data_IF_356418162285
#
_entry.id   IF_356418162285
#
_cell.length_a   1.000
_cell.length_b   1.000
_cell.length_c   1.000
_cell.angle_alpha   90.00
_cell.angle_beta   90.00
_cell.angle_gamma   90.00
#
_symmetry.space_group_name_H-M   'P 1'
#
loop_
_entity.id
_entity.type
_entity.pdbx_description
1 polymer ?
#
# COMPACT_ATOMS: atom_id res chain seq x y z
N UNK A 1 -13.06 -3.96 -35.37
CA UNK A 1 -13.58 -5.21 -34.63
C UNK A 1 -13.41 -5.17 -33.04
N UNK A 2 -14.82 -4.43 -32.53
CA UNK A 2 -14.55 -3.75 -30.54
C UNK A 2 -14.26 -5.23 -30.40
N UNK A 3 -12.72 -5.49 -29.47
CA UNK A 3 -12.78 -6.63 -28.96
C UNK A 3 -13.42 -6.77 -27.94
N UNK A 4 -14.55 -7.25 -27.94
CA UNK A 4 -15.65 -7.07 -26.21
C UNK A 4 -14.74 -8.29 -25.24
N UNK A 5 -14.16 -7.87 -24.20
CA UNK A 5 -14.12 -9.03 -23.34
C UNK A 5 -14.85 -9.13 -21.82
N UNK A 6 -14.83 -10.20 -21.62
CA UNK A 6 -15.13 -10.27 -20.35
C UNK A 6 -15.17 -9.40 -18.96
N UNK A 7 -13.95 -8.99 -19.32
CA UNK A 7 -13.54 -8.35 -17.94
C UNK A 7 -12.21 -7.88 -18.97
N UNK A 8 -12.58 -5.93 -18.28
CA UNK A 8 -11.59 -4.48 -18.66
C UNK A 8 -10.68 -4.65 -17.12
N UNK A 9 -9.01 -4.52 -16.89
CA UNK A 9 -8.66 -4.29 -15.83
C UNK A 9 -8.08 -3.05 -16.21
N UNK A 10 -7.67 -2.04 -15.44
CA UNK A 10 -7.64 -0.64 -15.91
C UNK A 10 -5.99 -0.33 -15.05
N UNK A 11 -5.40 -0.34 -15.83
CA UNK A 11 -4.19 -0.26 -14.73
C UNK A 11 -3.31 -1.43 -14.76
N UNK A 12 -1.99 -1.10 -15.10
CA UNK A 12 -1.08 -3.08 -14.73
C UNK A 12 -0.30 -2.68 -13.85
N UNK A 13 -0.41 -2.32 -12.79
CA UNK A 13 -0.15 -1.50 -11.69
C UNK A 13 0.37 -3.07 -10.72
N UNK A 14 0.78 -3.78 -9.53
CA UNK A 14 0.44 -4.99 -9.12
C UNK A 14 -0.70 -5.18 -9.05
N UNK A 15 -1.23 -4.37 -8.20
CA UNK A 15 -2.86 -4.84 -8.03
C UNK A 15 -3.49 -5.56 -9.52
N UNK A 16 -3.44 -4.55 -10.60
CA UNK A 16 -4.38 -4.85 -11.45
C UNK A 16 -4.21 -6.02 -12.42
N UNK A 17 -2.65 -5.95 -12.53
CA UNK A 17 -1.73 -7.02 -12.96
C UNK A 17 -1.95 -8.48 -12.37
N UNK A 18 -1.94 -8.53 -10.85
CA UNK A 18 -2.61 -10.03 -10.04
C UNK A 18 -4.02 -10.11 -10.26
N UNK A 19 -5.18 -8.96 -10.33
CA UNK A 19 -6.05 -9.39 -11.02
C UNK A 19 -6.57 -10.01 -11.82
N UNK A 20 -5.46 -9.13 -12.98
CA UNK A 20 -5.93 -10.21 -14.49
C UNK A 20 -4.95 -11.47 -14.34
N UNK A 21 -4.14 -11.71 -13.60
CA UNK A 21 -3.63 -13.01 -13.82
C UNK A 21 -5.09 -13.96 -13.29
N UNK A 22 -5.08 -13.71 -11.87
CA UNK A 22 -6.23 -14.77 -11.46
C UNK A 22 -7.97 -14.34 -12.11
N UNK A 23 -8.18 -13.54 -12.51
CA UNK A 23 -9.29 -13.92 -13.58
C UNK A 23 -8.67 -14.56 -14.67
N UNK A 24 -7.72 -14.72 -15.54
CA UNK A 24 -7.61 -15.39 -16.20
C UNK A 24 -7.34 -17.12 -16.34
N UNK A 25 -6.60 -16.98 -14.88
CA UNK A 25 -6.80 -18.50 -14.51
C UNK A 25 -8.34 -19.22 -13.99
N UNK A 26 -9.42 -17.97 -13.70
CA UNK A 26 -10.02 -18.61 -13.42
C UNK A 26 -11.26 -18.93 -14.80
N UNK A 27 -10.76 -18.82 -16.16
CA UNK A 27 -11.18 -18.42 -17.16
C UNK A 27 -11.77 -17.74 -18.00
N UNK A 28 -11.69 -16.49 -17.28
CA UNK A 28 -12.51 -15.00 -17.42
C UNK A 28 -11.28 -14.27 -18.47
N UNK A 29 -12.04 -14.21 -19.88
CA UNK A 29 -11.67 -13.27 -20.86
C UNK A 29 -10.86 -12.11 -20.03
N UNK A 30 -9.27 -11.83 -20.13
CA UNK A 30 -9.37 -10.53 -19.40
C UNK A 30 -8.50 -9.93 -20.36
N UNK A 31 -8.25 -8.31 -20.87
CA UNK A 31 -8.16 -7.42 -21.46
C UNK A 31 -7.29 -6.52 -20.34
N UNK A 32 -5.99 -6.06 -19.83
CA UNK A 32 -5.27 -5.03 -19.28
C UNK A 32 -5.27 -3.61 -20.24
N UNK A 33 -5.69 -2.78 -19.85
CA UNK A 33 -5.22 -1.05 -20.43
C UNK A 33 -3.91 -0.59 -19.94
N UNK A 34 -2.99 -0.29 -19.61
CA UNK A 34 -2.19 0.41 -18.78
C UNK A 34 -1.61 1.73 -19.73
N UNK A 35 -1.06 2.94 -19.29
CA UNK A 35 -1.15 3.78 -19.61
C UNK A 35 0.67 4.40 -19.78
N UNK A 36 1.50 3.28 -19.26
CA UNK A 36 2.85 3.50 -19.65
C UNK A 36 3.13 2.65 -20.83
N UNK A 37 4.49 2.40 -21.04
CA UNK A 37 4.88 2.55 -22.14
C UNK A 37 5.78 0.46 -21.80
N UNK A 38 5.84 0.58 -20.50
CA UNK A 38 6.74 -0.74 -19.41
C UNK A 38 5.85 -0.86 -17.87
N UNK A 39 5.25 -1.76 -17.81
CA UNK A 39 4.75 -1.94 -16.61
C UNK A 39 5.76 -1.84 -15.46
N UNK A 40 5.41 -1.00 -14.29
CA UNK A 40 6.14 -0.42 -12.79
C UNK A 40 7.27 0.31 -13.04
N UNK A 41 7.40 1.24 -14.47
CA UNK A 41 7.87 2.47 -14.47
C UNK A 41 6.81 3.52 -14.92
N UNK A 42 7.16 4.79 -14.39
CA UNK A 42 8.02 4.70 -13.04
C UNK A 42 7.54 4.30 -11.89
N UNK A 43 8.20 4.01 -10.84
CA UNK A 43 8.23 3.06 -10.07
C UNK A 43 8.08 4.28 -8.61
N UNK A 44 7.23 4.13 -7.75
CA UNK A 44 6.96 5.47 -6.74
C UNK A 44 6.68 4.62 -5.52
N UNK A 45 7.76 3.84 -5.10
CA UNK A 45 7.21 3.15 -3.93
C UNK A 45 8.43 2.48 -3.47
N UNK A 46 8.24 2.31 -1.77
CA UNK A 46 9.63 1.61 -1.50
C UNK A 46 9.60 0.23 -1.15
N UNK A 47 8.46 -0.58 -1.65
CA UNK A 47 8.67 -2.04 -2.25
C UNK A 47 8.78 -2.90 -0.72
N UNK A 48 8.31 -2.03 0.11
CA UNK A 48 8.25 -2.85 1.59
C UNK A 48 7.15 -3.98 2.03
N UNK A 49 7.49 -5.35 1.85
CA UNK A 49 6.57 -6.52 1.61
C UNK A 49 6.61 -6.99 2.89
N UNK A 50 5.35 -7.37 3.59
CA UNK A 50 5.57 -8.79 4.20
C UNK A 50 5.61 -10.42 3.46
N UNK A 51 6.49 -11.06 4.27
CA UNK A 51 6.68 -12.26 3.55
C UNK A 51 5.52 -12.79 3.89
N UNK A 52 5.07 -12.84 5.13
CA UNK A 52 4.21 -13.59 5.07
C UNK A 52 2.61 -13.50 3.55
N UNK A 53 2.13 -12.02 3.93
CA UNK A 53 1.42 -11.76 2.96
C UNK A 53 1.55 -12.32 1.61
N UNK A 54 3.20 -11.86 1.26
CA UNK A 54 3.13 -12.59 0.06
C UNK A 54 2.89 -14.17 -0.10
N UNK A 55 3.61 -14.92 0.40
CA UNK A 55 3.21 -16.63 0.70
C UNK A 55 1.70 -16.69 0.65
N UNK A 56 0.84 -16.18 1.89
CA UNK A 56 -0.73 -15.68 1.68
C UNK A 56 -1.26 -16.01 0.25
N UNK A 57 -0.98 -15.45 -0.37
CA UNK A 57 -0.96 -14.47 -2.22
C UNK A 57 -0.24 -15.47 -3.04
N UNK A 58 0.50 -16.73 -2.84
CA UNK A 58 0.92 -17.91 -3.77
C UNK A 58 2.22 -16.93 -4.09
N UNK A 59 2.70 -16.02 -3.32
CA UNK A 59 4.15 -15.04 -4.13
C UNK A 59 5.63 -15.43 -3.17
N UNK A 60 5.62 -16.89 -2.37
CA UNK A 60 6.39 -16.71 -1.75
C UNK A 60 8.18 -17.11 -2.79
N UNK A 61 7.71 -17.50 -3.96
CA UNK A 61 8.59 -17.74 -4.67
C UNK A 61 8.93 -16.85 -5.60
N UNK A 62 9.80 -15.52 -5.29
CA UNK A 62 9.98 -14.42 -6.46
C UNK A 62 11.52 -14.95 -7.22
N UNK A 63 11.25 -14.31 -8.66
CA UNK A 63 13.19 -14.91 -9.35
C UNK A 63 13.41 -13.83 -8.38
N UNK A 64 14.64 -14.27 -8.84
CA UNK A 64 16.23 -13.71 -8.15
C UNK A 64 15.92 -11.64 -8.83
N UNK A 65 16.90 -11.43 -7.66
CA UNK A 65 16.98 -10.22 -8.23
C UNK A 65 15.19 -9.22 -8.02
N UNK A 66 14.63 -9.60 -7.77
CA UNK A 66 12.97 -8.99 -7.06
C UNK A 66 13.39 -8.39 -5.78
N UNK A 67 13.53 -9.35 -4.99
CA UNK A 67 13.97 -9.46 -3.49
C UNK A 67 15.34 -8.51 -3.21
N UNK A 68 15.37 -7.15 -3.11
CA UNK A 68 16.63 -6.45 -2.82
C UNK A 68 17.11 -7.12 -1.35
N UNK A 69 16.46 -7.00 -0.46
CA UNK A 69 16.46 -6.89 1.08
C UNK A 69 15.37 -7.67 1.87
N UNK A 70 15.95 -8.24 2.83
CA UNK A 70 15.00 -9.24 3.87
C UNK A 70 15.36 -8.40 5.05
N UNK A 71 14.58 -8.15 6.28
CA UNK A 71 14.14 -7.30 7.16
C UNK A 71 13.67 -7.74 8.15
N UNK A 72 14.72 -8.62 9.77
CA UNK A 72 14.32 -8.94 11.14
C UNK A 72 14.06 -7.77 12.15
N UNK A 73 14.02 -6.87 11.68
CA UNK A 73 14.04 -5.81 12.47
C UNK A 73 13.66 -4.44 12.02
N UNK A 74 13.37 -4.03 13.42
CA UNK A 74 12.66 -2.30 12.75
C UNK A 74 13.10 -1.41 14.04
N UNK A 75 13.62 -0.17 13.61
CA UNK A 75 13.88 0.68 14.87
C UNK A 75 13.18 2.13 14.59
N UNK A 76 12.51 2.63 15.60
CA UNK A 76 11.53 3.18 16.16
C UNK A 76 12.33 4.62 16.49
N UNK A 77 12.57 5.63 16.17
CA UNK A 77 12.94 6.58 16.33
C UNK A 77 11.59 8.10 16.88
N UNK A 78 12.04 8.46 17.82
CA UNK A 78 11.28 10.09 18.08
C UNK A 78 12.19 10.97 17.63
N UNK A 79 11.24 12.24 17.11
CA UNK A 79 12.07 13.47 17.14
C UNK A 79 13.23 13.52 17.63
N UNK A 80 13.61 13.60 18.90
CA UNK A 80 14.95 13.74 19.90
C UNK A 80 15.58 12.28 19.88
N UNK A 81 15.62 11.10 18.98
CA UNK A 81 16.41 10.74 18.93
C UNK A 81 16.62 9.41 19.77
N UNK A 82 14.98 9.27 20.61
CA UNK A 82 14.76 8.15 21.79
C UNK A 82 14.64 6.63 20.65
N UNK A 83 15.16 5.62 20.73
CA UNK A 83 15.20 4.49 20.03
C UNK A 83 14.67 3.69 20.85
N UNK A 84 13.42 2.63 20.32
CA UNK A 84 12.93 1.44 20.15
C UNK A 84 13.20 0.80 19.53
N UNK A 85 13.75 -0.98 19.77
CA UNK A 85 13.92 -1.64 19.11
C UNK A 85 12.87 -2.31 18.94
N UNK A 86 12.35 -3.05 17.66
CA UNK A 86 11.47 -4.47 17.99
C UNK A 86 12.99 -5.54 16.58
N UNK A 87 12.76 -6.99 17.17
CA UNK A 87 13.67 -7.87 16.29
C UNK A 87 12.95 -9.08 16.30
N UNK A 88 12.70 -9.30 15.64
CA UNK A 88 11.91 -11.13 15.29
C UNK A 88 13.49 -11.85 15.14
N UNK A 89 13.18 -13.25 15.52
CA UNK A 89 14.07 -14.22 15.14
C UNK A 89 14.35 -14.31 13.74
N UNK A 90 13.26 -14.53 12.80
CA UNK A 90 13.71 -14.36 10.97
C UNK A 90 13.23 -13.22 10.46
N UNK A 91 13.51 -13.17 9.17
CA UNK A 91 12.85 -11.81 8.73
C UNK A 91 11.15 -12.43 8.35
N UNK A 92 10.67 -11.27 8.76
CA UNK A 92 9.29 -10.80 8.25
C UNK A 92 8.86 -9.86 7.18
N UNK A 93 9.39 -8.75 6.66
CA UNK A 93 9.41 -8.09 5.68
C UNK A 93 10.89 -8.79 4.75
N UNK A 94 10.63 -7.63 3.66
CA UNK A 94 11.22 -8.10 2.42
C UNK A 94 11.12 -6.42 1.54
N UNK A 95 12.47 -6.11 0.96
CA UNK A 95 12.18 -4.86 -0.04
C UNK A 95 12.41 -5.56 -1.43
N UNK A 96 11.19 -4.76 -1.64
CA UNK A 96 11.49 -5.15 -3.81
C UNK A 96 11.69 -4.35 -4.43
N UNK A 97 12.26 -4.70 -5.95
CA UNK A 97 12.24 -3.94 -7.06
C UNK A 97 10.98 -3.74 -7.11
N UNK A 98 10.05 -3.01 -7.43
CA UNK A 98 8.75 -2.75 -8.08
C UNK A 98 8.69 -2.86 -9.47
N UNK A 99 9.85 -2.09 -10.02
CA UNK A 99 9.91 -2.35 -11.72
C UNK A 99 9.44 -4.15 -11.88
N UNK A 100 10.60 -4.74 -11.22
CA UNK A 100 10.82 -6.63 -11.62
C UNK A 100 9.08 -7.20 -11.28
N UNK A 101 9.00 -6.14 -9.82
CA UNK A 101 7.94 -7.56 -8.85
C UNK A 101 6.68 -7.15 -10.19
N UNK A 102 6.36 -5.68 -10.50
CA UNK A 102 4.83 -5.71 -11.19
C UNK A 102 5.06 -6.31 -12.93
N UNK A 103 5.89 -6.14 -13.45
CA UNK A 103 6.32 -6.88 -14.66
C UNK A 103 5.86 -8.22 -14.43
N UNK A 104 6.95 -8.67 -13.27
CA UNK A 104 6.75 -10.66 -12.82
C UNK A 104 4.86 -11.15 -13.10
N UNK A 105 4.90 -9.96 -12.48
CA UNK A 105 3.13 -10.04 -12.14
C UNK A 105 2.48 -9.64 -13.50
N UNK A 106 2.29 -8.98 -14.77
CA UNK A 106 1.73 -8.66 -15.68
C UNK A 106 1.95 -10.21 -16.63
N UNK A 107 3.72 -10.62 -16.41
CA UNK A 107 3.96 -11.83 -17.13
C UNK A 107 3.23 -13.27 -17.04
N UNK A 108 3.30 -13.01 -15.76
CA UNK A 108 1.95 -14.30 -15.17
C UNK A 108 0.53 -14.25 -15.91
N UNK A 109 0.39 -12.76 -15.78
CA UNK A 109 -0.97 -12.48 -16.31
C UNK A 109 -1.13 -13.09 -17.93
N UNK A 110 0.01 -12.54 -18.60
CA UNK A 110 -0.03 -12.86 -19.69
C UNK A 110 0.28 -14.21 -20.22
N UNK A 111 0.79 -15.10 -19.40
CA UNK A 111 1.14 -16.60 -19.53
C UNK A 111 -0.80 -17.31 -19.38
N UNK A 112 -0.87 -16.80 -18.53
CA UNK A 112 -2.44 -17.58 -18.23
C UNK A 112 -3.65 -17.16 -19.22
N UNK A 113 -2.88 -16.31 -20.33
CA UNK A 113 -4.46 -15.59 -21.60
C UNK A 113 -4.55 -14.55 -21.21
N UNK A 114 -3.97 -13.26 -20.53
CA UNK A 114 -4.67 -11.88 -20.42
C UNK A 114 -3.79 -11.73 -21.49
N UNK A 115 -4.45 -10.33 -22.01
CA UNK A 115 -4.22 -9.81 -23.15
C UNK A 115 -3.76 -8.18 -22.59
N UNK A 116 -2.85 -7.50 -22.83
CA UNK A 116 -1.89 -6.58 -22.24
C UNK A 116 -1.92 -5.43 -22.89
N UNK A 117 -2.54 -4.35 -23.34
CA UNK A 117 -2.70 -3.15 -24.45
C UNK A 117 -1.61 -2.19 -23.48
N UNK A 118 0.00 -1.98 -23.71
CA UNK A 118 0.67 -0.91 -23.44
C UNK A 118 0.26 0.81 -24.17
N UNK A 119 0.86 1.75 -23.33
CA UNK A 119 0.60 3.05 -24.04
C UNK A 119 -0.83 3.16 -24.39
N UNK A 120 -1.94 2.63 -23.73
CA UNK A 120 -3.12 2.86 -23.62
C UNK A 120 -3.82 3.09 -22.39
N UNK A 121 -3.74 4.29 -22.35
CA UNK A 121 -4.62 5.47 -21.07
C UNK A 121 -5.91 5.26 -21.11
N UNK A 122 -6.61 4.55 -20.76
CA UNK A 122 -8.05 4.97 -20.16
C UNK A 122 -8.69 5.93 -19.73
N UNK A 123 -9.50 6.55 -20.40
CA UNK A 123 -9.69 8.14 -20.27
C UNK A 123 -11.27 8.27 -19.41
N UNK A 124 -12.04 7.13 -20.00
CA UNK A 124 -13.69 7.57 -19.05
C UNK A 124 -14.62 5.75 -19.18
N UNK A 125 -15.33 6.13 -18.57
CA UNK A 125 -16.59 4.53 -18.74
C UNK A 125 -17.11 4.66 -19.38
N UNK A 126 -17.66 3.69 -20.15
CA UNK A 126 -18.52 3.53 -21.30
C UNK A 126 -20.09 2.94 -20.24
N UNK A 127 -20.83 3.77 -20.78
CA UNK A 127 -22.43 3.66 -19.47
C UNK A 127 -22.99 3.29 -20.71
N UNK A 128 -24.34 2.48 -20.46
CA UNK A 128 -25.32 2.06 -21.32
C UNK A 128 -26.33 1.30 -20.86
N UNK A 129 -27.45 2.28 -20.15
CA UNK A 129 -28.82 1.76 -19.52
C UNK A 129 -28.14 1.74 -17.77
N UNK A 130 -27.57 2.32 -17.48
CA UNK A 130 -26.63 2.33 -16.04
C UNK A 130 -26.06 1.32 -15.89
N UNK A 131 -25.86 0.47 -16.55
CA UNK A 131 -24.36 0.02 -16.82
C UNK A 131 -23.22 0.26 -16.95
N UNK A 132 -22.17 0.04 -16.70
CA UNK A 132 -20.57 0.02 -17.27
C UNK A 132 -20.56 -0.70 -18.61
N UNK A 133 -19.89 -0.62 -19.58
CA UNK A 133 -20.28 -2.04 -20.31
C UNK A 133 -18.71 -1.84 -20.99
N UNK A 134 -17.84 -0.72 -20.54
CA UNK A 134 -16.60 -1.12 -21.35
C UNK A 134 -15.99 0.44 -21.03
N UNK A 135 -14.69 1.17 -22.16
CA UNK A 135 -14.23 1.80 -21.42
C UNK A 135 -13.65 3.15 -22.38
N UNK A 136 -13.50 3.93 -22.65
CA UNK A 136 -12.92 4.78 -23.22
C UNK A 136 -11.56 5.33 -23.53
N UNK A 137 -10.81 4.57 -24.41
CA UNK A 137 -9.10 5.19 -24.57
C UNK A 137 -8.86 6.34 -24.77
N UNK A 138 -7.67 7.02 -24.86
CA UNK A 138 -7.32 8.24 -25.13
C UNK A 138 -7.10 8.57 -26.48
N UNK A 139 -7.34 9.23 -27.44
CA UNK A 139 -7.39 9.64 -28.35
C UNK A 139 -5.46 9.19 -29.07
N UNK A 140 -4.76 9.16 -27.94
CA UNK A 140 -2.99 8.93 -28.76
C UNK A 140 -3.04 7.42 -28.08
N UNK A 141 -3.90 6.59 -27.90
CA UNK A 141 -3.71 4.76 -27.52
C UNK A 141 -3.83 4.36 -29.12
N UNK A 142 -3.11 3.44 -29.73
CA UNK A 142 -2.55 2.87 -30.82
C UNK A 142 -4.02 1.79 -30.91
N UNK A 143 -5.13 1.94 -31.44
CA UNK A 143 -6.05 1.31 -31.75
C UNK A 143 -7.18 1.94 -31.51
N UNK A 144 -8.67 1.01 -31.73
CA UNK A 144 -9.89 1.62 -31.39
C UNK A 144 -10.22 2.45 -30.32
N UNK A 145 -10.89 3.17 -30.12
CA UNK A 145 -10.89 4.53 -29.22
C UNK A 145 -11.76 3.90 -28.01
N UNK A 146 -12.61 2.65 -27.70
CA UNK A 146 -13.50 2.14 -27.18
C UNK A 146 -13.16 0.22 -27.06
N UNK A 147 -13.59 -0.01 -25.80
CA UNK A 147 -13.26 -1.56 -25.93
C UNK A 147 -14.57 -1.70 -24.85
N UNK A 148 -15.28 -2.95 -25.52
CA UNK A 148 -16.16 -3.44 -24.66
C UNK A 148 -16.21 -4.31 -23.63
N UNK A 149 -16.88 -4.36 -22.66
CA UNK A 149 -16.12 -5.50 -21.84
C UNK A 149 -17.85 -5.81 -20.63
N UNK A 150 -18.25 -6.76 -20.06
CA UNK A 150 -19.22 -6.97 -19.41
C UNK A 150 -18.85 -6.47 -17.91
N UNK A 151 -17.65 -6.36 -17.19
CA UNK A 151 -17.29 -6.16 -16.23
C UNK A 151 -15.86 -5.17 -16.26
N UNK A 152 -16.12 -4.02 -15.88
CA UNK A 152 -14.69 -3.39 -15.74
C UNK A 152 -13.90 -3.16 -14.13
N UNK A 153 -12.53 -3.52 -14.16
CA UNK A 153 -12.16 -3.30 -12.28
C UNK A 153 -11.19 -2.12 -13.02
N UNK A 154 -11.50 -1.52 -11.92
CA UNK A 154 -9.99 0.07 -11.80
C UNK A 154 -9.35 -0.03 -10.85
N UNK A 155 -7.71 -0.40 -11.79
CA UNK A 155 -7.11 -1.08 -10.78
C UNK A 155 -5.95 0.57 -10.73
N UNK A 156 -6.66 2.16 -11.23
CA UNK A 156 -5.45 3.19 -11.73
C UNK A 156 -5.01 3.43 -10.72
N UNK A 157 -5.00 3.17 -9.79
CA UNK A 157 -4.15 3.78 -8.24
C UNK A 157 -4.64 4.84 -7.47
N UNK A 158 -3.55 5.39 -7.26
CA UNK A 158 -4.49 6.99 -6.25
C UNK A 158 -4.50 7.76 -7.66
N UNK A 159 -5.04 7.76 -8.42
CA UNK A 159 -5.31 8.89 -9.50
C UNK A 159 -6.94 8.74 -9.06
N UNK A 160 -7.64 7.73 -9.21
CA UNK A 160 -9.11 7.24 -8.65
C UNK A 160 -9.64 8.52 -9.85
N UNK A 161 -9.71 8.28 -11.37
CA UNK A 161 -10.10 9.14 -12.11
C UNK A 161 -12.09 8.85 -12.47
N UNK A 162 -12.06 7.06 -12.33
CA UNK A 162 -12.90 6.46 -12.93
C UNK A 162 -13.75 6.04 -11.66
N UNK A 163 -13.74 6.14 -10.95
CA UNK A 163 -14.77 6.20 -9.33
C UNK A 163 -14.84 7.62 -9.27
N UNK A 164 -14.50 8.52 -9.43
CA UNK A 164 -14.91 9.83 -9.77
C UNK A 164 -16.60 9.65 -10.61
N UNK A 165 -16.09 9.15 -11.83
CA UNK A 165 -17.18 9.06 -13.31
C UNK A 165 -18.31 8.11 -12.64
N UNK A 166 -18.03 7.09 -12.06
CA UNK A 166 -19.39 5.80 -11.69
C UNK A 166 -19.73 6.47 -10.27
N UNK A 167 -19.73 7.29 -8.82
CA UNK A 167 -19.84 7.32 -7.96
C UNK A 167 -18.85 8.69 -7.36
N UNK A 168 -19.70 10.26 -7.30
CA UNK A 168 -18.88 10.68 -7.34
C UNK A 168 -18.68 11.19 -5.59
N UNK A 169 -19.57 11.07 -5.17
CA UNK A 169 -19.82 10.93 -3.35
C UNK A 169 -19.19 10.24 -2.78
N UNK A 170 -18.70 9.10 -3.71
CA UNK A 170 -17.81 8.04 -2.82
C UNK A 170 -15.89 8.52 -2.17
N UNK A 171 -15.66 9.33 -2.86
CA UNK A 171 -14.41 10.38 -2.74
C UNK A 171 -14.21 11.25 -1.73
N UNK A 172 -15.43 11.76 -1.32
CA UNK A 172 -14.98 12.99 0.00
C UNK A 172 -14.39 13.15 0.95
N UNK A 173 -13.61 12.06 1.30
CA UNK A 173 -13.36 11.52 2.83
C UNK A 173 -11.44 11.22 2.63
N UNK A 174 -11.03 11.26 1.57
CA UNK A 174 -9.54 10.70 1.02
C UNK A 174 -8.95 11.52 2.24
N UNK A 175 -8.06 10.67 3.31
CA UNK A 175 -7.04 11.21 3.73
C UNK A 175 -5.36 11.44 2.50
N UNK A 176 -5.13 12.17 2.19
CA UNK A 176 -4.13 12.06 1.42
C UNK A 176 -2.50 12.45 2.49
N UNK A 177 -1.68 12.04 2.59
CA UNK A 177 -0.43 12.36 2.51
C UNK A 177 0.37 12.25 1.02
N UNK A 178 1.22 13.08 1.02
CA UNK A 178 2.28 13.48 0.08
C UNK A 178 3.81 12.95 0.10
N UNK A 179 3.83 12.50 -0.31
CA UNK A 179 5.07 11.41 -0.01
C UNK A 179 6.46 11.78 -1.21
N UNK A 180 7.98 12.15 -0.48
CA UNK A 180 8.97 11.71 -1.06
C UNK A 180 9.50 10.83 -0.72
N UNK A 181 10.19 9.59 -2.10
CA UNK A 181 11.05 8.43 -1.88
C UNK A 181 12.64 8.97 -2.25
N UNK A 182 13.21 8.66 -2.08
CA UNK A 182 15.23 8.91 -2.63
C UNK A 182 15.94 7.18 -2.59
N UNK A 183 16.39 6.95 -3.68
CA UNK A 183 17.32 6.30 -3.31
C UNK A 183 18.97 6.73 -3.18
N UNK A 184 19.64 6.32 -1.87
CA UNK A 184 20.64 6.86 -1.36
C UNK A 184 21.57 5.67 -1.17
N UNK A 185 23.40 6.20 -1.64
CA UNK A 185 24.58 5.75 -1.55
C UNK A 185 25.18 6.04 -0.17
N UNK A 186 25.98 5.41 0.69
CA UNK A 186 27.27 5.57 1.04
C UNK A 186 26.13 6.08 2.47
N UNK A 187 25.26 5.22 2.95
CA UNK A 187 24.68 5.05 4.54
C UNK A 187 25.64 4.36 5.39
N UNK A 188 26.04 5.42 6.49
CA UNK A 188 26.63 4.39 7.65
C UNK A 188 25.86 4.18 8.85
N UNK A 189 26.40 3.33 9.92
CA UNK A 189 25.93 3.05 10.87
C UNK A 189 24.61 2.28 11.03
N UNK A 190 24.27 2.08 10.01
CA UNK A 190 22.81 1.32 10.02
C UNK A 190 22.80 -0.29 9.97
N UNK A 191 22.61 -0.87 10.53
CA UNK A 191 22.23 -2.44 10.64
C UNK A 191 21.36 -2.24 9.33
N UNK A 192 21.53 -3.62 8.34
CA UNK A 192 21.30 -3.81 6.97
C UNK A 192 19.89 -4.79 7.39
N UNK A 193 19.71 -5.36 8.19
CA UNK A 193 18.54 -6.06 8.37
C UNK A 193 17.01 -5.85 9.41
N UNK A 194 17.87 -4.11 9.57
CA UNK A 194 16.58 -3.40 10.04
C UNK A 194 16.32 -2.11 9.27
N UNK A 195 14.86 -1.64 9.47
CA UNK A 195 14.27 -0.68 8.58
C UNK A 195 14.54 0.36 9.74
N UNK A 196 14.82 1.34 9.72
CA UNK A 196 14.34 2.83 10.64
C UNK A 196 12.92 3.22 10.44
N UNK A 197 12.36 4.42 11.51
CA UNK A 197 11.48 4.52 10.90
C UNK A 197 11.51 5.81 12.21
N UNK A 198 11.09 6.51 11.56
CA UNK A 198 11.09 8.19 12.40
C UNK A 198 9.97 9.21 12.29
N UNK A 199 9.56 9.13 13.98
CA UNK A 199 8.57 9.93 13.72
C UNK A 199 9.01 11.67 14.53
N UNK A 200 8.19 12.23 14.20
CA UNK A 200 8.92 13.89 14.63
C UNK A 200 7.63 14.50 13.11
N UNK A 201 6.91 15.75 14.11
CA UNK A 201 6.11 16.89 13.35
C UNK A 201 6.56 17.66 12.65
N UNK A 202 7.92 17.65 12.94
CA UNK A 202 9.31 19.10 12.13
C UNK A 202 9.96 18.43 10.96
N UNK A 203 9.58 17.21 11.01
CA UNK A 203 9.95 16.25 9.57
C UNK A 203 8.81 15.84 8.62
N UNK A 204 8.14 15.06 9.47
CA UNK A 204 6.72 14.28 8.79
C UNK A 204 5.94 14.29 9.69
N UNK A 205 5.25 15.44 9.31
CA UNK A 205 3.80 15.81 10.20
C UNK A 205 2.81 14.96 9.78
N UNK A 206 1.95 14.35 10.53
CA UNK A 206 0.70 13.42 10.51
C UNK A 206 1.39 11.35 9.43
N UNK A 207 2.29 12.01 9.48
CA UNK A 207 3.25 10.44 8.58
C UNK A 207 4.19 10.47 9.80
N UNK A 208 5.74 9.61 8.79
CA UNK A 208 6.72 9.56 9.43
C UNK A 208 7.46 9.55 8.41
N UNK A 209 9.29 9.42 8.73
CA UNK A 209 10.12 9.40 7.58
C UNK A 209 10.64 7.77 7.91
N UNK A 210 11.19 7.39 6.12
CA UNK A 210 11.80 5.27 6.97
C UNK A 210 13.20 5.34 5.98
N UNK A 211 13.80 4.67 6.36
CA UNK A 211 15.47 4.47 6.16
C UNK A 211 15.15 2.69 6.11
N UNK A 212 15.42 2.58 4.75
CA UNK A 212 15.74 1.08 4.13
C UNK A 212 16.59 0.55 3.56
N UNK A 213 17.66 0.32 4.30
CA UNK A 213 19.12 -0.60 4.06
C UNK A 213 18.74 -1.47 3.04
N UNK A 214 20.18 -1.47 2.19
CA UNK A 214 20.74 -2.81 1.31
C UNK A 214 21.78 -3.18 2.20
N UNK A 215 22.66 -4.30 1.66
CA UNK A 215 23.33 -4.88 1.58
C UNK A 215 24.48 -4.90 1.16
N UNK A 216 24.57 -3.48 0.16
CA UNK A 216 25.67 -3.28 -0.60
C UNK A 216 26.22 -1.50 0.06
N UNK A 217 24.78 -0.80 0.91
CA UNK A 217 25.51 0.13 1.75
C UNK A 217 24.94 1.66 1.39
N UNK A 218 23.69 1.32 0.41
CA UNK A 218 22.48 2.04 -0.61
C UNK A 218 21.41 1.58 0.32
N UNK A 219 20.58 3.08 0.15
CA UNK A 219 18.58 2.54 0.69
C UNK A 219 18.12 3.24 0.09
N UNK A 220 17.03 2.86 0.61
CA UNK A 220 15.64 3.99 -0.06
C UNK A 220 15.19 4.43 1.55
N UNK A 221 14.75 6.05 1.14
CA UNK A 221 15.01 7.06 2.51
C UNK A 221 14.21 7.40 1.74
N UNK A 222 12.96 7.78 2.71
CA UNK A 222 11.96 8.77 2.58
C UNK A 222 11.02 9.09 3.77
N UNK A 223 9.99 10.31 3.16
CA UNK A 223 9.45 10.49 4.19
C UNK A 223 7.55 10.73 3.34
N UNK A 224 6.54 10.30 4.14
CA UNK A 224 5.18 11.07 3.56
C UNK A 224 4.54 12.14 4.74
N UNK A 225 3.76 13.26 3.99
CA UNK A 225 3.41 14.30 5.48
C UNK A 225 1.88 14.42 5.37
N UNK A 226 1.09 15.33 5.62
CA UNK A 226 -0.57 15.75 5.36
C UNK A 226 -0.04 16.86 5.53
N UNK A 227 0.91 17.72 5.62
CA UNK A 227 1.28 19.36 5.01
C UNK A 227 2.68 19.53 5.21
N UNK A 228 2.84 20.61 4.26
CA UNK A 228 4.41 20.80 4.29
C UNK A 228 4.82 20.42 3.07
N UNK A 229 5.33 21.17 2.52
CA UNK A 229 6.38 20.62 1.09
C UNK A 229 7.29 19.22 1.35
N UNK A 230 6.78 18.30 0.89
CA UNK A 230 7.53 17.16 1.17
C UNK A 230 8.91 17.09 0.85
N UNK A 231 9.44 17.76 -0.10
CA UNK A 231 11.06 18.24 -0.42
C UNK A 231 11.78 18.81 0.37
N UNK A 232 11.37 19.82 0.88
CA UNK A 232 11.68 20.53 1.67
C UNK A 232 12.04 19.91 3.86
N UNK A 233 10.75 19.28 3.61
CA UNK A 233 10.35 18.24 4.98
C UNK A 233 11.96 17.28 4.94
N UNK A 234 11.44 16.61 3.66
CA UNK A 234 13.16 15.52 3.22
C UNK A 234 14.05 16.30 3.82
N UNK A 235 14.76 17.35 2.88
CA UNK A 235 15.92 18.04 3.00
C UNK A 235 16.74 18.29 4.56
N UNK A 236 14.96 18.85 5.66
CA UNK A 236 14.91 19.25 7.30
C UNK A 236 15.71 17.83 7.59
N UNK A 237 14.64 16.75 7.41
CA UNK A 237 14.71 15.31 7.74
C UNK A 237 16.43 14.64 7.75
N UNK A 238 17.13 15.25 6.48
CA UNK A 238 18.27 14.50 6.39
C UNK A 238 19.14 15.48 7.02
N UNK A 239 19.01 16.47 7.65
CA UNK A 239 20.45 17.18 7.80
C UNK A 239 20.13 17.72 9.56
N UNK A 240 18.95 17.69 10.25
CA UNK A 240 18.26 18.10 11.27
C UNK A 240 17.87 17.15 12.60
N UNK A 241 17.52 15.75 11.82
CA UNK A 241 17.03 14.52 12.43
C UNK A 241 18.10 14.21 13.51
N UNK A 242 18.06 14.02 14.91
CA UNK A 242 19.49 13.87 15.25
C UNK A 242 20.45 12.66 15.39
N UNK A 243 19.72 11.42 14.73
CA UNK A 243 20.12 9.90 14.16
C UNK A 243 20.10 10.10 12.83
N UNK A 244 19.19 9.98 11.94
CA UNK A 244 19.30 10.04 10.58
C UNK A 244 20.15 10.93 9.84
N UNK A 245 20.52 12.32 10.44
CA UNK A 245 21.45 13.04 9.96
C UNK A 245 23.31 12.67 10.07
N UNK A 246 23.26 11.74 11.54
CA UNK A 246 24.37 10.96 11.10
C UNK A 246 24.72 9.85 9.93
N UNK A 247 23.49 8.93 10.04
CA UNK A 247 23.82 7.71 9.12
C UNK A 247 23.07 8.26 8.12
N UNK A 248 22.57 9.20 7.53
CA UNK A 248 22.79 10.09 5.88
C UNK A 248 23.79 11.22 5.39
N UNK A 249 25.10 11.10 6.61
CA UNK A 249 26.17 12.51 6.35
C UNK A 249 26.45 12.22 5.30
N UNK A 250 26.89 10.96 5.14
CA UNK A 250 27.92 10.69 3.48
C UNK A 250 26.90 10.36 2.42
N UNK A 251 25.70 10.33 2.81
CA UNK A 251 24.52 9.90 1.53
C UNK A 251 24.60 10.78 0.52
N UNK A 252 24.38 9.86 -0.86
CA UNK A 252 24.55 10.80 -2.23
C UNK A 252 23.19 9.84 -2.82
N UNK A 253 22.32 11.38 -2.70
CA UNK A 253 20.72 11.09 -3.69
C UNK A 253 20.89 10.86 -5.08
N UNK A 254 20.63 9.53 -5.17
CA UNK A 254 20.91 9.17 -6.74
C UNK A 254 19.61 9.47 -7.94
N UNK A 255 18.32 9.16 -7.30
CA UNK A 255 16.72 8.98 -7.45
C UNK A 255 16.10 9.71 -6.13
N UNK A 256 14.94 10.16 -6.63
CA UNK A 256 14.08 10.92 -6.06
C UNK A 256 13.06 10.83 -7.15
N UNK A 257 11.76 10.52 -6.14
CA UNK A 257 10.65 10.54 -6.37
C UNK A 257 9.18 10.81 -5.48
N UNK A 258 8.00 11.31 -6.17
CA UNK A 258 6.92 12.60 -5.25
C UNK A 258 5.69 11.20 -5.57
N UNK A 259 5.00 11.05 -4.85
CA UNK A 259 3.51 9.98 -4.55
C UNK A 259 2.85 10.84 -3.51
N UNK A 260 1.47 10.37 -3.94
CA UNK A 260 0.44 10.57 -2.63
C UNK A 260 0.03 8.91 -2.40
N UNK A 261 -0.31 8.80 -1.17
CA UNK A 261 -0.94 7.67 -0.09
C UNK A 261 -2.20 8.27 0.32
N UNK A 262 -3.20 7.36 0.33
CA UNK A 262 -4.18 7.58 0.75
C UNK A 262 -4.19 7.18 2.26
N UNK A 263 -4.65 7.30 3.04
CA UNK A 263 -4.73 6.97 4.43
C UNK A 263 -6.46 6.81 5.31
N UNK A 264 -7.42 7.16 4.33
CA UNK A 264 -8.14 7.47 5.18
C UNK A 264 -9.15 6.08 5.23
N UNK A 265 -8.52 5.12 4.92
CA UNK A 265 -9.27 3.99 4.61
C UNK A 265 -10.27 3.30 3.40
N UNK A 266 -10.59 1.89 3.26
CA UNK A 266 -11.43 1.90 1.97
C UNK A 266 -12.59 3.10 1.87
N UNK A 267 -12.62 3.68 0.41
CA UNK A 267 -13.82 4.14 -0.10
C UNK A 267 -15.32 3.13 0.46
N UNK A 268 -16.44 4.33 0.78
CA UNK A 268 -18.01 3.75 1.09
C UNK A 268 -18.36 2.64 0.25
N UNK A 269 -17.89 2.53 -1.02
CA UNK A 269 -18.71 1.94 -2.23
C UNK A 269 -17.72 1.87 -3.26
N UNK A 270 -17.34 0.36 -3.35
CA UNK A 270 -16.20 0.04 -4.30
C UNK A 270 -16.89 -0.85 -5.65
N UNK A 271 -18.53 -0.78 -5.80
CA UNK A 271 -18.89 -1.44 -6.66
C UNK A 271 -19.73 -0.48 -7.12
N UNK A 272 -20.16 -1.00 -8.61
CA UNK A 272 -21.79 -0.47 -9.47
C UNK A 272 -21.90 -1.28 -10.28
N UNK A 273 -23.00 -1.23 -10.98
CA UNK A 273 -23.11 -2.07 -12.15
C UNK A 273 -21.85 -2.00 -13.64
N UNK A 274 -21.50 -3.60 -13.58
CA UNK A 274 -20.56 -3.58 -14.60
C UNK A 274 -19.15 -3.42 -13.59
N UNK A 275 -19.14 -2.55 -12.68
CA UNK A 275 -18.03 -1.57 -12.58
C UNK A 275 -17.49 -2.43 -10.94
N UNK A 276 -15.86 -2.50 -10.24
CA UNK A 276 -15.32 -2.56 -9.53
C UNK A 276 -14.11 -1.54 -9.44
N UNK A 277 -13.95 -1.65 -8.03
CA UNK A 277 -12.82 -0.14 -7.72
C UNK A 277 -12.09 -1.29 -6.71
N UNK A 278 -10.59 -1.57 -7.06
CA UNK A 278 -9.75 -2.31 -6.62
C UNK A 278 -7.99 -1.58 -6.12
N UNK A 279 -7.66 -1.82 -4.95
CA UNK A 279 -6.51 -1.25 -4.30
C UNK A 279 -6.22 0.27 -4.19
N UNK A 280 -5.73 1.05 -4.46
CA UNK A 280 -5.19 2.48 -4.06
C UNK A 280 -6.46 3.10 -4.50
N UNK A 281 -7.04 3.20 -5.93
CA UNK A 281 -8.13 3.59 -6.12
C UNK A 281 -9.31 3.58 -5.09
N UNK A 282 -9.34 2.43 -4.57
CA UNK A 282 -10.73 2.04 -3.44
C UNK A 282 -10.18 2.79 -2.25
N UNK A 283 -9.02 3.47 -1.95
CA UNK A 283 -8.07 3.61 -0.91
C UNK A 283 -7.90 2.19 0.38
N UNK A 284 -7.70 0.97 -0.64
CA UNK A 284 -7.38 -0.33 0.13
C UNK A 284 -5.77 -0.49 0.64
N UNK A 285 -5.78 0.69 1.61
CA UNK A 285 -4.43 1.18 1.63
C UNK A 285 -4.23 1.41 3.44
N UNK A 286 -2.76 0.31 4.16
CA UNK A 286 -2.77 0.64 5.60
C UNK A 286 -3.14 1.61 6.47
N UNK A 287 -3.75 2.29 7.16
CA UNK A 287 -4.03 3.80 7.31
C UNK A 287 -2.86 4.16 8.15
N UNK A 288 -1.92 3.27 8.74
CA UNK A 288 -0.57 3.37 10.05
C UNK A 288 0.26 3.57 8.94
N UNK A 289 0.81 2.44 7.89
CA UNK A 289 2.35 2.27 7.43
C UNK A 289 2.04 2.49 5.75
N UNK A 290 0.82 3.03 5.55
CA UNK A 290 0.99 3.49 4.02
C UNK A 290 1.17 2.44 3.01
N UNK A 291 1.13 1.05 3.30
CA UNK A 291 1.52 0.14 2.52
C UNK A 291 0.55 -0.84 2.03
N UNK A 292 -0.06 -0.46 0.45
CA UNK A 292 -1.34 -0.82 0.11
C UNK A 292 -1.13 -2.04 -0.95
N UNK A 293 0.09 -2.63 -1.43
CA UNK A 293 0.35 -3.68 -2.26
C UNK A 293 -0.28 -4.88 -1.72
N UNK A 294 0.59 -5.53 -0.50
CA UNK A 294 -0.50 -6.60 0.07
C UNK A 294 -2.03 -6.53 0.04
N UNK A 295 -2.73 -5.58 0.71
CA UNK A 295 -4.43 -5.65 0.70
C UNK A 295 -4.55 -4.78 -0.51
N UNK A 296 -3.98 -4.36 -1.23
CA UNK A 296 -4.63 -4.10 -2.63
C UNK A 296 -4.76 -5.69 -3.34
N UNK A 297 -3.77 -6.67 -3.21
CA UNK A 297 -3.39 -8.17 -4.09
C UNK A 297 -4.44 -8.59 -3.47
N UNK A 298 -4.82 -8.50 -1.81
CA UNK A 298 -5.76 -9.28 -1.14
C UNK A 298 -7.18 -9.19 -1.90
N UNK A 299 -7.61 -7.82 -2.21
CA UNK A 299 -8.66 -7.02 -2.67
C UNK A 299 -8.82 -7.73 -3.87
N UNK A 300 -7.59 -7.69 -5.05
CA UNK A 300 -8.00 -7.93 -6.30
C UNK A 300 -8.25 -10.04 -6.17
N UNK A 301 -7.54 -10.13 -5.52
CA UNK A 301 -8.19 -11.79 -5.11
C UNK A 301 -9.19 -11.90 -5.19
N UNK A 302 -10.04 -11.51 -4.58
CA UNK A 302 -11.32 -11.47 -3.86
C UNK A 302 -12.42 -10.97 -4.67
N UNK A 303 -12.02 -9.56 -5.87
CA UNK A 303 -12.80 -9.27 -7.09
C UNK A 303 -12.53 -10.48 -8.17
N UNK A 304 -11.31 -10.84 -8.41
CA UNK A 304 -11.05 -11.96 -9.14
C UNK A 304 -12.29 -12.62 -9.18
N UNK A 305 -12.36 -13.39 -7.96
CA UNK A 305 -13.38 -14.29 -7.48
C UNK A 305 -14.80 -13.90 -7.87
N UNK A 306 -15.20 -12.90 -7.45
CA UNK A 306 -16.93 -12.49 -7.51
C UNK A 306 -16.79 -12.04 -8.71
N UNK A 307 -15.89 -11.68 -9.79
CA UNK A 307 -15.88 -11.18 -11.38
C UNK A 307 -16.42 -12.51 -11.99
N UNK A 308 -15.16 -13.62 -11.37
CA UNK A 308 -15.71 -15.50 -12.24
C UNK A 308 -16.77 -15.77 -12.08
N UNK A 309 -17.50 -15.20 -10.95
CA UNK A 309 -18.66 -15.78 -10.60
C UNK A 309 -19.75 -14.74 -11.43
N UNK A 310 -19.39 -13.66 -11.06
CA UNK A 310 -20.91 -12.63 -12.18
C UNK A 310 -20.46 -13.07 -13.87
N UNK A 311 -19.39 -13.72 -14.47
CA UNK A 311 -19.42 -14.10 -15.58
C UNK A 311 -20.73 -15.02 -15.55
N UNK A 312 -20.16 -16.32 -14.75
CA UNK A 312 -21.12 -17.65 -14.78
C UNK A 312 -21.97 -17.45 -14.98
N UNK A 313 -22.91 -16.51 -13.51
CA UNK A 313 -24.25 -16.16 -13.67
C UNK A 313 -24.60 -15.19 -14.81
N UNK A 314 -23.84 -14.99 -16.02
CA UNK A 314 -23.92 -13.66 -16.53
C UNK A 314 -25.21 -12.30 -15.95
N UNK A 315 -24.48 -12.14 -14.73
CA UNK A 315 -25.20 -11.55 -13.72
C UNK A 315 -24.40 -10.09 -13.71
N UNK A 316 -24.29 -8.79 -14.20
CA UNK A 316 -23.67 -8.30 -13.80
C UNK A 316 -23.68 -6.50 -12.87
N UNK A 317 -24.67 -6.89 -12.20
CA UNK A 317 -25.41 -6.10 -11.52
C UNK A 317 -24.81 -5.68 -10.08
N UNK A 318 -25.05 -4.48 -9.79
CA UNK A 318 -24.28 -3.92 -8.12
C UNK A 318 -24.24 -4.64 -7.66
N UNK A 319 -25.89 -5.33 -7.21
CA UNK A 319 -26.40 -6.80 -6.14
C UNK A 319 -25.10 -7.68 -6.34
N UNK A 320 -24.90 -8.30 -7.52
CA UNK A 320 -23.90 -9.15 -7.43
C UNK A 320 -22.76 -9.06 -7.17
N UNK A 321 -22.42 -7.55 -7.12
CA UNK A 321 -20.47 -7.39 -7.71
C UNK A 321 -20.58 -7.08 -5.81
N UNK A 322 -21.50 -6.65 -5.45
CA UNK A 322 -21.18 -6.10 -3.78
C UNK A 322 -21.33 -7.19 -2.91
N UNK A 323 -21.06 -8.45 -3.11
CA UNK A 323 -20.42 -9.95 -2.48
C UNK A 323 -19.06 -9.49 -2.43
N UNK A 324 -18.25 -8.41 -3.48
CA UNK A 324 -16.66 -8.45 -3.73
C UNK A 324 -16.55 -7.44 -2.23
N UNK A 325 -17.85 -6.31 -1.62
CA UNK A 325 -17.80 -5.08 -0.65
C UNK A 325 -17.59 -6.05 0.63
N UNK A 326 -18.29 -7.20 0.93
CA UNK A 326 -18.85 -7.28 1.72
C UNK A 326 -17.28 -8.98 2.22
N UNK A 327 -17.18 -9.58 1.20
CA UNK A 327 -15.93 -10.52 1.53
C UNK A 327 -14.62 -9.15 1.60
N UNK A 328 -14.20 -8.53 0.99
CA UNK A 328 -13.36 -7.26 1.67
C UNK A 328 -13.41 -6.88 3.10
N UNK A 329 -14.80 -6.46 3.77
CA UNK A 329 -15.16 -5.71 4.66
C UNK A 329 -14.82 -7.13 5.27
N UNK A 330 -15.24 -8.22 5.78
CA UNK A 330 -15.43 -9.52 6.38
C UNK A 330 -13.72 -9.83 6.89
N UNK A 331 -13.06 -9.78 5.58
CA UNK A 331 -11.51 -9.76 5.45
C UNK A 331 -10.60 -8.88 6.28
N UNK A 332 -10.73 -8.12 6.50
CA UNK A 332 -9.59 -6.60 5.86
C UNK A 332 -10.76 -5.47 7.42
N UNK A 333 -12.05 -5.75 6.97
CA UNK A 333 -12.42 -4.21 7.81
C UNK A 333 -12.06 -4.10 9.80
N UNK A 334 -12.05 -5.22 10.14
CA UNK A 334 -11.62 -4.99 11.39
C UNK A 334 -10.50 -4.47 11.37
N UNK A 335 -9.63 -4.71 10.78
CA UNK A 335 -8.01 -3.98 10.65
C UNK A 335 -7.92 -2.93 10.05
N UNK A 336 -8.69 -2.56 9.13
CA UNK A 336 -8.82 -0.89 8.89
C UNK A 336 -9.17 -0.19 9.55
N UNK A 337 -10.33 -0.47 10.47
CA UNK A 337 -10.74 0.00 11.38
C UNK A 337 -9.93 0.52 12.58
N UNK A 338 -9.49 -0.87 13.10
CA UNK A 338 -8.51 -0.60 14.23
C UNK A 338 -7.02 0.48 13.65
N UNK A 339 -6.04 0.05 11.91
CA UNK A 339 -5.45 1.10 12.09
C UNK A 339 -5.84 2.51 12.08
N UNK A 340 -7.08 2.50 11.14
CA UNK A 340 -7.26 4.22 10.91
C UNK A 340 -7.47 4.70 12.69
N UNK A 341 -7.71 3.89 13.68
CA UNK A 341 -8.30 4.74 15.22
C UNK A 341 -6.16 4.72 15.65
N UNK A 342 -5.72 3.45 15.21
CA UNK A 342 -4.28 3.66 15.88
C UNK A 342 -3.42 4.92 15.16
N UNK A 343 -3.76 5.65 13.95
CA UNK A 343 -2.91 6.40 13.05
C UNK A 343 -3.69 7.73 14.16
N UNK A 344 -5.37 7.85 14.18
CA UNK A 344 -5.38 8.93 14.79
C UNK A 344 -5.23 9.41 16.23
N UNK A 345 -4.95 8.19 16.55
CA UNK A 345 -4.30 8.03 17.96
C UNK A 345 -2.86 8.74 18.20
N UNK A 346 -2.04 8.06 17.42
CA UNK A 346 -0.38 8.20 17.34
C UNK A 346 -0.23 9.64 16.93
N UNK A 347 -1.26 10.06 15.87
CA UNK A 347 -0.65 11.63 15.44
C UNK A 347 -1.30 12.67 16.06
N UNK A 348 -2.35 12.47 17.02
CA UNK A 348 -2.89 13.54 18.52
C UNK A 348 -1.81 13.68 19.01
N UNK A 349 -0.49 12.47 19.58
CA UNK A 349 0.43 12.79 20.60
C UNK A 349 1.79 14.16 19.60
N UNK A 350 2.00 14.82 20.90
CA UNK A 350 3.19 15.70 20.86
C UNK A 350 4.32 14.50 20.82
N UNK A 351 5.60 15.40 20.15
CA UNK A 351 6.65 15.11 19.69
C UNK A 351 7.17 14.21 21.25
N UNK A 352 7.04 15.28 22.36
CA UNK A 352 7.85 14.76 23.65
C UNK A 352 6.38 13.63 24.26
N UNK A 353 5.66 13.24 24.23
CA UNK A 353 5.08 12.34 24.13
C UNK A 353 4.98 10.72 23.23
N UNK A 354 5.16 10.88 22.35
CA UNK A 354 6.03 9.91 21.17
C UNK A 354 7.28 9.44 21.86
N UNK A 355 8.06 10.38 22.78
CA UNK A 355 9.35 10.60 22.94
C UNK A 355 9.16 9.43 24.55
N UNK A 356 8.23 10.18 25.25
CA UNK A 356 7.97 9.70 26.29
C UNK A 356 7.51 7.86 26.20
N UNK A 357 6.91 7.77 25.27
CA UNK A 357 6.37 6.50 24.94
C UNK A 357 7.45 5.38 24.14
N UNK A 358 8.16 5.57 24.12
CA UNK A 358 9.35 4.86 23.15
C UNK A 358 10.13 4.78 24.41
N UNK A 359 10.70 5.37 25.12
CA UNK A 359 11.24 5.42 26.97
C UNK A 359 10.73 4.48 27.24
N UNK A 360 9.21 4.33 27.74
CA UNK A 360 8.49 3.78 28.27
C UNK A 360 8.56 2.37 28.01
N UNK A 361 8.55 1.93 26.50
CA UNK A 361 8.69 0.86 25.58
C UNK A 361 9.90 0.27 25.79
N UNK A 362 10.65 1.09 25.73
CA UNK A 362 12.29 0.23 25.70
C UNK A 362 12.50 -0.06 27.30
N UNK A 363 12.47 0.71 28.11
CA UNK A 363 12.23 0.50 29.66
C UNK A 363 11.63 -0.89 30.23
N UNK A 364 10.65 -0.70 29.74
CA UNK A 364 9.26 -2.59 30.21
C UNK A 364 9.48 -3.39 28.87
N UNK A 365 10.84 -3.32 27.91
CA UNK A 365 11.01 -4.67 27.18
C UNK A 365 9.79 -4.90 26.44
N UNK A 366 9.32 -3.73 25.70
CA UNK A 366 7.69 -4.47 25.33
C UNK A 366 8.14 -5.10 24.10
N UNK A 367 9.52 -5.02 23.38
CA UNK A 367 9.91 -5.42 22.25
C UNK A 367 10.20 -7.36 22.29
N UNK A 368 10.37 -7.71 24.07
CA UNK A 368 10.22 -9.01 24.31
C UNK A 368 9.07 -9.89 24.50
N UNK A 369 8.08 -8.67 24.39
CA UNK A 369 6.82 -9.23 24.67
C UNK A 369 5.85 -9.72 23.00
N UNK A 370 6.89 -8.71 22.46
CA UNK A 370 6.81 -9.05 20.87
C UNK A 370 7.02 -9.91 20.07
N UNK A 371 8.14 -10.52 20.84
CA UNK A 371 8.53 -11.75 19.94
C UNK A 371 8.02 -12.97 19.89
N UNK A 372 7.71 -13.03 18.51
CA UNK A 372 6.69 -14.32 18.08
C UNK A 372 5.38 -13.81 17.42
N UNK A 373 4.96 -12.62 17.68
CA UNK A 373 4.11 -11.83 16.33
C UNK A 373 4.87 -11.72 15.19
N UNK A 374 4.24 -12.60 14.44
CA UNK A 374 5.02 -11.94 13.18
C UNK A 374 4.07 -11.89 12.18
N UNK A 375 2.73 -11.35 12.20
CA UNK A 375 1.58 -11.05 11.64
C UNK A 375 1.81 -9.53 11.71
N UNK A 376 2.57 -9.01 10.56
CA UNK A 376 2.52 -7.36 10.88
C UNK A 376 1.56 -6.39 9.76
N UNK A 377 0.57 -7.39 9.00
CA UNK A 377 -0.55 -6.85 7.92
C UNK A 377 -1.75 -6.58 8.46
N UNK A 378 -2.01 -7.48 9.87
CA UNK A 378 -3.36 -7.76 10.49
C UNK A 378 -2.96 -6.84 11.54
N UNK A 379 -2.83 -5.70 11.75
CA UNK A 379 -2.34 -4.98 12.50
C UNK A 379 -3.80 -5.10 14.11
N UNK A 380 -4.86 -4.76 13.49
CA UNK A 380 -5.83 -5.05 14.05
C UNK A 380 -5.84 -6.40 15.13
N UNK A 381 -5.97 -7.62 14.30
CA UNK A 381 -5.86 -9.31 14.68
C UNK A 381 -4.82 -9.05 16.10
N UNK A 382 -3.50 -8.28 15.11
CA UNK A 382 -2.33 -8.24 16.31
C UNK A 382 -2.18 -7.77 17.48
N UNK A 383 -3.22 -6.68 17.42
CA UNK A 383 -2.82 -5.83 18.79
C UNK A 383 -4.44 -6.85 19.78
N UNK A 384 -5.29 -7.39 19.07
CA UNK A 384 -6.27 -8.27 19.87
C UNK A 384 -5.15 -9.44 21.21
N UNK A 385 -4.29 -10.15 19.70
CA UNK A 385 -3.20 -11.06 20.30
C UNK A 385 -2.69 -10.17 21.23
N UNK A 386 -1.91 -8.89 21.33
CA UNK A 386 -0.98 -8.52 21.81
C UNK A 386 -1.27 -8.44 22.93
N UNK A 387 -2.90 -7.92 23.32
CA UNK A 387 -3.80 -7.57 24.55
C UNK A 387 -3.29 -8.70 25.59
N UNK A 388 -3.46 -10.37 25.09
CA UNK A 388 -3.63 -11.30 26.09
C UNK A 388 -2.00 -11.26 26.77
N UNK A 389 -0.96 -10.60 26.43
CA UNK A 389 0.37 -10.20 27.27
C UNK A 389 0.56 -9.23 27.74
N UNK A 390 0.70 -9.69 29.74
CA UNK A 390 0.38 -7.93 30.79
C UNK A 390 1.13 -7.24 30.22
N UNK A 391 2.34 -7.44 29.94
CA UNK A 391 3.15 -6.19 29.49
C UNK A 391 2.41 -5.37 28.55
N UNK A 392 2.22 -6.17 27.19
CA UNK A 392 1.63 -5.16 26.00
C UNK A 392 0.33 -4.32 26.49
N UNK A 393 -0.22 -5.00 27.46
CA UNK A 393 -1.65 -4.12 28.21
C UNK A 393 -1.54 -3.30 28.83
N UNK A 394 -0.29 -3.54 29.91
CA UNK A 394 0.04 -2.18 30.54
C UNK A 394 0.83 -1.26 29.81
N UNK A 395 1.71 -1.59 28.69
CA UNK A 395 2.32 -0.63 27.40
C UNK A 395 0.79 0.27 27.23
N UNK A 396 -0.29 -0.34 26.68
CA UNK A 396 -1.52 0.03 25.82
C UNK A 396 -2.01 0.87 27.10
N UNK A 397 -1.97 0.02 28.32
CA UNK A 397 -2.67 1.14 28.88
C UNK A 397 -2.02 2.30 29.46
N UNK A 398 -0.96 2.69 29.59
CA UNK A 398 0.12 3.86 29.68
C UNK A 398 -0.48 4.74 28.38
N UNK A 399 -0.12 4.14 27.36
CA UNK A 399 -0.39 5.32 25.56
C UNK A 399 -1.38 5.42 25.96
N UNK A 400 -2.69 5.16 26.69
CA UNK A 400 -4.47 6.05 26.63
C UNK A 400 -3.78 7.11 27.70
N UNK A 401 -3.57 6.46 28.93
CA UNK A 401 -3.17 7.72 29.96
C UNK A 401 -2.53 8.99 29.12
N UNK A 402 -1.43 8.84 28.36
CA UNK A 402 -0.73 9.86 27.20
C UNK A 402 -1.75 10.71 26.80
N UNK A 403 -2.64 9.41 26.03
CA UNK A 403 -3.79 10.04 25.26
C UNK A 403 -4.58 10.95 26.15
N UNK A 404 -5.53 10.71 27.38
CA UNK A 404 -6.17 11.21 28.00
C UNK A 404 -5.81 12.58 28.72
N UNK A 405 -4.60 12.44 29.07
CA UNK A 405 -3.48 14.00 29.42
C UNK A 405 -3.49 14.75 28.28
N UNK A 406 -3.79 14.55 27.08
CA UNK A 406 -3.79 15.43 25.64
C UNK A 406 -4.36 16.55 25.22
N UNK A 407 -5.80 16.32 25.66
CA UNK A 407 -6.82 17.00 25.86
C UNK A 407 -7.34 17.35 26.87
N UNK A 408 -7.28 19.43 27.05
CA UNK A 408 -7.78 19.92 28.63
C UNK A 408 -9.46 20.09 28.38
#
# INVERSE_FOLDING_TARGET
>A
MTTASDAVVVGGGPVGAFAAWNLSKLGVDVTVFEEHAEVGVPSHCAGHLSIRGLKTLGLDNLPRGIVENTYSGANVYSAQGTKFSLRMRKPVTCAVNRALFDKFLIERAKKTGASVSLNSRVKSLVVKNGFVVGVSLDQKSKGENQSEAKVVVDCEGISSRLVRQAEPAALSSQELVYGVEAEVENIENVVSDEVGVYLGKDYAPGFYAWLMPRHDGSAKVGLAATRGNPKELFQRFLSKHPVASKQLSKAKVTQMTFHAISLGGPIRKTCANGFLVVGDAASQVKPTTGGGVIFGLTCARIASEVVAEAVRRKDFSSVCLEQYEDSCRSSLGFDFRTMLRARRFIYSLSDKKIDSALRFSSRFKLDEAMKGVDEIDLQGQMLVKALSKPALFAGLAYFLLLYLTTNP
#
